data_IF_889168139364
#
_entry.id   IF_889168139364
#
_cell.length_a   1.000
_cell.length_b   1.000
_cell.length_c   1.000
_cell.angle_alpha   90.00
_cell.angle_beta   90.00
_cell.angle_gamma   90.00
#
_symmetry.space_group_name_H-M   'P 1'
#
loop_
_entity.id
_entity.type
_entity.pdbx_description
1 polymer ?
#
# COMPACT_ATOMS: atom_id res chain seq x y z
N UNK A 1 -16.22 -18.75 -12.49
CA UNK A 1 -15.03 -18.17 -12.60
C UNK A 1 -14.80 -16.89 -12.10
N UNK A 2 -15.61 -16.15 -11.07
CA UNK A 2 -15.73 -15.18 -9.98
C UNK A 2 -14.89 -15.93 -8.69
N UNK A 3 -15.07 -17.23 -8.28
CA UNK A 3 -14.37 -17.15 -7.01
C UNK A 3 -13.43 -17.74 -6.66
N UNK A 4 -12.30 -17.57 -8.44
CA UNK A 4 -10.51 -17.96 -7.78
C UNK A 4 -10.24 -17.01 -7.24
N UNK A 5 -10.42 -15.75 -7.99
CA UNK A 5 -9.71 -14.43 -7.98
C UNK A 5 -9.52 -13.68 -6.58
N UNK A 6 -10.76 -14.46 -5.96
CA UNK A 6 -11.14 -14.25 -4.38
C UNK A 6 -10.36 -15.09 -3.15
N UNK A 7 -9.73 -16.29 -4.03
CA UNK A 7 -9.22 -16.65 -3.16
C UNK A 7 -7.60 -16.22 -3.30
N UNK A 8 -6.78 -15.38 -4.06
CA UNK A 8 -5.40 -14.71 -4.49
C UNK A 8 -5.37 -13.61 -3.47
N UNK A 9 -6.63 -12.86 -3.50
CA UNK A 9 -6.28 -11.46 -3.03
C UNK A 9 -7.11 -11.43 -1.24
N UNK A 10 -6.94 -12.22 -0.38
CA UNK A 10 -7.41 -12.65 0.85
C UNK A 10 -7.20 -11.13 2.18
N UNK A 11 -6.08 -10.74 1.97
CA UNK A 11 -5.72 -9.92 2.84
C UNK A 11 -5.92 -8.49 2.64
N UNK A 12 -6.70 -7.81 3.40
CA UNK A 12 -6.97 -6.35 3.54
C UNK A 12 -5.90 -5.55 3.87
N UNK A 13 -5.40 -5.07 3.18
CA UNK A 13 -4.16 -4.03 3.47
C UNK A 13 -4.49 -2.71 3.98
N UNK A 14 -5.07 -1.96 3.56
CA UNK A 14 -5.65 -0.24 3.48
C UNK A 14 -7.07 0.08 3.33
N UNK A 15 -7.90 1.15 3.71
CA UNK A 15 -8.82 1.55 3.59
C UNK A 15 -7.76 2.87 2.46
N UNK A 16 -8.44 3.48 1.58
CA UNK A 16 -7.40 4.92 1.17
C UNK A 16 -8.25 6.42 1.18
N UNK A 17 -7.65 6.31 2.30
CA UNK A 17 -8.12 8.05 2.93
C UNK A 17 -7.85 9.27 2.15
N UNK A 18 -6.34 9.32 1.74
CA UNK A 18 -6.17 10.11 0.38
C UNK A 18 -5.47 9.29 -0.46
N UNK A 19 -5.13 10.47 -1.75
CA UNK A 19 -4.01 9.87 -2.57
C UNK A 19 -3.59 10.85 -3.35
N UNK A 20 -2.17 11.03 -4.00
CA UNK A 20 -0.98 11.73 -4.29
C UNK A 20 -0.77 10.99 -5.85
N UNK A 21 -0.63 12.14 -6.66
CA UNK A 21 -0.38 11.90 -8.01
C UNK A 21 1.23 12.44 -8.24
N UNK A 22 2.12 11.62 -7.88
CA UNK A 22 3.19 11.86 -8.08
C UNK A 22 4.16 11.59 -9.53
N UNK A 23 5.34 12.41 -9.72
CA UNK A 23 5.58 12.64 -10.73
C UNK A 23 6.74 11.32 -10.81
N UNK A 24 7.02 10.61 -11.74
CA UNK A 24 7.28 9.40 -11.78
C UNK A 24 7.99 8.48 -10.47
N UNK A 25 6.18 8.52 -9.84
CA UNK A 25 6.34 7.53 -8.93
C UNK A 25 4.49 6.87 -9.33
N UNK A 26 4.01 8.00 -9.54
CA UNK A 26 2.62 7.21 -9.93
C UNK A 26 1.11 7.61 -8.79
N UNK A 27 0.41 6.79 -8.62
CA UNK A 27 -0.51 7.30 -7.92
C UNK A 27 -0.15 6.79 -6.45
N UNK A 28 0.26 7.42 -4.90
CA UNK A 28 0.37 6.93 -4.14
C UNK A 28 -0.42 7.38 -3.01
N UNK A 29 -0.98 6.27 -2.74
CA UNK A 29 -2.01 6.29 -1.39
C UNK A 29 -1.51 6.03 -0.18
N UNK A 30 -3.01 6.68 0.84
CA UNK A 30 -2.61 6.82 2.15
C UNK A 30 -3.90 6.16 3.00
N UNK A 31 -3.55 5.61 4.49
CA UNK A 31 -2.36 5.34 5.03
C UNK A 31 -1.23 5.19 4.68
N UNK A 32 -0.17 5.23 5.12
CA UNK A 32 1.07 4.49 4.93
C UNK A 32 1.31 3.58 6.08
N UNK A 33 2.52 2.55 5.85
CA UNK A 33 2.18 1.56 7.08
C UNK A 33 3.33 1.91 7.81
N UNK A 34 3.47 1.51 8.91
CA UNK A 34 4.95 1.29 9.87
C UNK A 34 5.65 0.47 9.27
N UNK A 35 7.13 0.70 9.48
CA UNK A 35 7.49 0.16 9.39
C UNK A 35 7.89 -1.35 10.18
N UNK A 36 7.16 -2.51 10.29
CA UNK A 36 7.48 -3.56 11.35
C UNK A 36 9.05 -3.75 11.46
N UNK A 37 9.31 -3.45 12.74
CA UNK A 37 10.27 -4.20 13.48
C UNK A 37 11.91 -3.61 12.96
N UNK A 38 12.79 -4.34 13.39
CA UNK A 38 14.83 -3.65 13.46
C UNK A 38 15.07 -4.33 12.08
N UNK A 39 14.45 -4.90 11.37
CA UNK A 39 14.60 -5.52 10.14
C UNK A 39 15.05 -4.44 8.75
N UNK A 40 15.93 -4.74 8.19
CA UNK A 40 15.96 -4.31 6.94
C UNK A 40 14.91 -4.61 6.01
N UNK A 41 14.05 -3.43 6.01
CA UNK A 41 12.92 -3.28 4.60
C UNK A 41 13.58 -3.37 2.96
N UNK A 42 12.96 -4.23 2.12
CA UNK A 42 13.52 -4.41 1.18
C UNK A 42 12.07 -3.95 0.18
N UNK A 43 12.34 -2.71 -0.40
CA UNK A 43 11.33 -2.34 -1.68
C UNK A 43 10.82 -3.48 -2.67
N UNK A 44 9.97 -3.99 -2.91
CA UNK A 44 9.53 -4.89 -3.54
C UNK A 44 7.73 -4.44 -4.95
N UNK A 45 7.77 -4.89 -6.02
CA UNK A 45 6.90 -5.04 -6.48
C UNK A 45 5.78 -6.36 -6.50
N UNK A 46 4.52 -5.81 -6.37
CA UNK A 46 3.14 -6.81 -5.82
C UNK A 46 2.19 -6.46 -7.04
N UNK A 47 1.34 -7.09 -7.25
CA UNK A 47 -0.26 -6.79 -8.04
C UNK A 47 -1.31 -6.81 -6.62
N UNK A 48 -2.20 -5.67 -6.89
CA UNK A 48 -3.09 -5.55 -6.00
C UNK A 48 -4.25 -5.39 -6.24
N UNK A 49 -5.25 -5.99 -5.64
CA UNK A 49 -6.80 -6.20 -5.72
C UNK A 49 -6.92 -4.88 -5.33
N UNK A 50 -8.09 -3.58 -6.21
CA UNK A 50 -8.59 -2.64 -5.43
C UNK A 50 -10.30 -2.48 -5.54
N UNK A 51 -10.94 -2.38 -4.71
CA UNK A 51 -12.44 -2.35 -4.48
C UNK A 51 -12.79 -0.77 -4.19
N UNK A 52 -13.11 -0.20 -5.19
CA UNK A 52 -13.66 0.96 -5.26
C UNK A 52 -15.18 1.40 -4.47
N UNK A 53 -15.42 2.24 -3.94
CA UNK A 53 -17.08 2.35 -3.62
C UNK A 53 -17.58 2.29 -3.51
N UNK A 54 -18.21 2.42 -5.20
CA UNK A 54 -18.59 2.01 -5.82
C UNK A 54 -19.00 0.43 -6.35
N UNK A 55 -18.31 -0.74 -5.27
CA UNK A 55 -18.02 -2.07 -5.62
C UNK A 55 -17.54 -2.27 -7.10
N UNK A 56 -16.86 -1.32 -7.34
CA UNK A 56 -15.70 -2.05 -8.69
C UNK A 56 -14.72 -2.21 -8.46
N UNK A 57 -14.52 -3.79 -8.69
CA UNK A 57 -12.99 -4.45 -8.98
C UNK A 57 -12.41 -4.28 -9.74
N UNK A 58 -10.93 -3.74 -9.47
CA UNK A 58 -9.86 -3.81 -10.41
C UNK A 58 -8.29 -4.67 -9.65
N UNK A 59 -7.55 -4.71 -10.64
CA UNK A 59 -6.35 -4.93 -10.15
C UNK A 59 -5.18 -4.21 -10.96
N UNK A 60 -3.84 -4.05 -10.42
CA UNK A 60 -3.10 -2.65 -10.26
C UNK A 60 -1.72 -3.61 -10.08
N UNK A 61 -0.80 -3.04 -11.00
CA UNK A 61 0.79 -3.14 -10.57
C UNK A 61 1.06 -1.84 -9.34
N UNK A 62 1.83 -2.03 -7.98
CA UNK A 62 2.19 -1.60 -7.01
C UNK A 62 3.34 -1.77 -6.89
N UNK A 63 3.93 -0.53 -6.59
CA UNK A 63 5.17 -0.88 -5.89
C UNK A 63 5.22 -0.11 -4.17
N UNK A 64 5.93 -0.96 -3.65
CA UNK A 64 5.84 -1.29 -2.33
C UNK A 64 6.98 -0.57 -1.96
N UNK A 65 7.20 0.32 -0.99
CA UNK A 65 8.78 1.02 -0.65
C UNK A 65 8.79 2.02 0.51
N UNK A 66 9.70 2.08 0.94
CA UNK A 66 10.15 2.45 1.86
C UNK A 66 10.39 4.34 1.93
N UNK A 67 9.63 5.34 2.51
CA UNK A 67 9.87 6.59 2.18
C UNK A 67 10.48 6.98 3.60
N UNK A 68 11.32 8.51 3.98
CA UNK A 68 11.80 8.67 4.65
C UNK A 68 11.11 10.26 4.39
N UNK A 69 10.13 10.60 5.56
CA UNK A 69 9.26 11.64 5.48
C UNK A 69 10.39 12.44 6.65
N UNK A 70 10.44 13.86 6.05
CA UNK A 70 11.08 14.99 6.70
C UNK A 70 10.14 15.33 8.14
N UNK A 71 9.58 14.66 8.86
CA UNK A 71 9.40 15.09 10.38
C UNK A 71 10.48 15.86 10.69
N UNK A 72 9.73 17.28 11.09
CA UNK A 72 10.98 18.50 11.40
C UNK A 72 10.98 18.39 13.43
N UNK A 73 9.91 17.93 14.27
CA UNK A 73 9.75 17.59 15.70
C UNK A 73 10.62 16.58 15.66
N UNK A 74 11.94 16.84 16.61
CA UNK A 74 13.05 16.16 17.17
C UNK A 74 12.10 15.00 18.27
N UNK A 75 11.10 15.06 18.41
CA UNK A 75 10.89 13.98 19.41
C UNK A 75 9.77 12.96 18.80
N UNK A 76 9.38 13.25 17.52
CA UNK A 76 9.32 11.65 16.65
C UNK A 76 9.98 10.71 16.63
N UNK A 77 9.22 9.78 17.04
CA UNK A 77 9.96 7.91 16.89
C UNK A 77 10.57 7.75 15.32
N UNK A 78 11.07 6.67 15.16
CA UNK A 78 11.90 6.38 14.08
C UNK A 78 11.02 5.91 12.92
N UNK A 79 9.98 5.16 13.83
CA UNK A 79 8.89 4.21 12.83
C UNK A 79 7.92 5.47 12.36
N UNK A 80 7.75 6.82 12.76
CA UNK A 80 7.02 7.85 11.92
C UNK A 80 7.82 8.70 11.03
N UNK A 81 9.24 8.35 10.67
CA UNK A 81 9.85 9.12 9.62
C UNK A 81 10.06 8.05 8.64
N UNK A 82 10.24 7.10 8.98
CA UNK A 82 10.28 5.77 8.06
C UNK A 82 8.94 4.75 7.55
N UNK A 83 8.55 5.10 6.67
CA UNK A 83 7.35 4.69 6.39
C UNK A 83 7.09 3.48 4.80
N UNK A 84 6.14 2.53 5.08
CA UNK A 84 6.15 1.62 4.33
C UNK A 84 4.65 2.55 3.27
N UNK A 85 5.16 3.03 1.93
CA UNK A 85 4.80 3.64 1.12
C UNK A 85 3.84 2.89 0.13
N UNK A 86 2.97 2.72 -0.28
CA UNK A 86 1.88 2.07 -1.61
C UNK A 86 1.70 2.96 -2.41
N UNK A 87 2.30 2.88 -3.73
CA UNK A 87 2.29 3.74 -4.81
C UNK A 87 1.68 3.11 -6.08
N UNK A 88 1.00 2.99 -7.00
CA UNK A 88 0.33 2.34 -8.65
C UNK A 88 0.96 3.31 -9.61
N UNK A 89 2.03 2.91 -9.59
CA UNK A 89 2.77 3.42 -11.17
C UNK A 89 1.73 4.05 -12.18
N UNK A 90 1.18 3.02 -13.02
CA UNK A 90 0.03 3.19 -13.97
C UNK A 90 -1.07 3.99 -13.58
N UNK A 91 -1.81 3.89 -12.57
CA UNK A 91 -2.85 4.49 -11.68
C UNK A 91 -3.25 5.66 -11.91
N UNK A 92 -4.41 6.47 -11.90
CA UNK A 92 -4.35 7.93 -11.71
C UNK A 92 -6.08 7.96 -11.10
N UNK A 93 -6.09 9.51 -10.38
CA UNK A 93 -6.87 8.92 -9.00
C UNK A 93 -7.97 9.22 -9.71
N UNK A 94 -9.10 8.83 -10.42
CA UNK A 94 -10.31 7.86 -10.76
C UNK A 94 -10.21 6.61 -11.23
N UNK A 95 -9.45 5.88 -11.47
CA UNK A 95 -9.47 4.60 -11.05
C UNK A 95 -8.77 3.86 -9.67
N UNK A 96 -8.36 4.92 -8.85
CA UNK A 96 -8.35 4.46 -7.30
C UNK A 96 -8.89 5.26 -6.79
N UNK A 97 -10.37 5.82 -6.47
CA UNK A 97 -10.87 6.86 -5.57
C UNK A 97 -10.28 6.46 -4.01
N UNK A 98 -10.42 7.86 -3.33
CA UNK A 98 -10.88 8.12 -1.88
C UNK A 98 -11.63 7.18 -1.71
N UNK A 99 -11.64 6.38 -0.36
CA UNK A 99 -12.54 5.15 0.07
C UNK A 99 -12.66 3.58 -0.25
N UNK A 100 -11.30 3.56 -1.35
CA UNK A 100 -11.17 2.43 -1.85
C UNK A 100 -10.48 1.44 -0.94
N UNK A 101 -10.78 0.56 -1.29
CA UNK A 101 -10.05 -0.79 -0.39
C UNK A 101 -8.51 -1.89 -1.20
N UNK A 102 -7.69 -1.51 -0.34
CA UNK A 102 -6.27 -2.72 -1.33
C UNK A 102 -6.62 -3.73 -0.34
N UNK A 103 -6.31 -4.89 -1.14
CA UNK A 103 -6.32 -6.12 -1.01
C UNK A 103 -4.97 -6.62 -1.81
N UNK A 104 -4.49 -7.56 -0.86
CA UNK A 104 -2.93 -8.03 -1.53
C UNK A 104 -2.89 -9.49 -1.21
N UNK A 105 -2.18 -10.30 -1.66
CA UNK A 105 -1.84 -11.74 -1.44
C UNK A 105 -1.67 -12.45 -0.01
N UNK A 106 -1.88 -12.92 0.34
CA UNK A 106 -1.60 -13.55 1.42
C UNK A 106 -0.37 -13.29 1.93
N UNK A 107 0.69 -14.05 0.98
CA UNK A 107 1.66 -14.23 0.96
C UNK A 107 2.52 -12.66 1.52
N UNK A 108 2.29 -11.93 0.36
CA UNK A 108 2.35 -10.74 0.46
C UNK A 108 2.03 -9.29 2.03
N UNK A 109 0.90 -10.25 2.43
CA UNK A 109 0.28 -9.58 3.55
C UNK A 109 0.60 -10.34 4.70
N UNK A 110 1.69 -11.13 4.98
CA UNK A 110 2.10 -11.74 5.72
C UNK A 110 3.38 -11.00 5.53
N UNK A 111 3.96 -10.92 4.54
CA UNK A 111 5.53 -10.04 4.29
C UNK A 111 5.72 -8.64 5.14
N UNK A 112 4.08 -8.52 4.76
CA UNK A 112 3.95 -6.49 5.92
C UNK A 112 3.45 -6.82 6.73
N UNK A 113 3.27 -7.95 7.75
CA UNK A 113 3.10 -7.85 8.62
C UNK A 113 4.44 -8.93 9.63
N UNK A 114 5.30 -9.79 8.70
CA UNK A 114 6.08 -10.79 9.04
C UNK A 114 7.60 -9.93 9.54
N UNK A 115 7.41 -8.68 9.44
CA UNK A 115 8.98 -8.11 10.01
C UNK A 115 8.65 -7.19 11.31
N UNK A 116 7.48 -7.36 11.94
CA UNK A 116 7.57 -6.79 13.37
C UNK A 116 8.28 -8.35 14.03
N UNK A 117 8.56 -8.67 14.12
CA UNK A 117 9.97 -9.57 14.32
C UNK A 117 11.24 -9.19 15.03
#
# INVERSE_FOLDING_TARGET
MHQALLSMYSFELLNVEDHFQLGNIGLTVVPSLSVAGTGRWNDFHTTMKVIAPDGTESVHQAHVGTWHFNIRDVKAGIDCRWRIVISFPEADKAQIPVGSIVYVSEADGLRLQGQQG
#
